data_IF_540167374749
#
_entry.id   IF_540167374749
#
_cell.length_a   1.000
_cell.length_b   1.000
_cell.length_c   1.000
_cell.angle_alpha   90.00
_cell.angle_beta   90.00
_cell.angle_gamma   90.00
#
_symmetry.space_group_name_H-M   'P 1'
#
loop_
_entity.id
_entity.type
_entity.pdbx_description
1 polymer ?
#
# COMPACT_ATOMS: atom_id res chain seq x y z
N UNK A 1 -4.18 16.96 10.76
CA UNK A 1 -3.34 15.91 10.83
C UNK A 1 -3.88 14.78 9.84
N UNK A 2 -3.05 13.73 8.77
CA UNK A 2 -3.51 12.91 8.54
C UNK A 2 -2.99 11.85 9.08
N UNK A 3 -4.29 10.96 9.36
CA UNK A 3 -4.38 9.63 9.86
C UNK A 3 -4.53 8.83 8.72
N UNK A 4 -3.35 8.30 8.13
CA UNK A 4 -3.32 7.34 7.44
C UNK A 4 -1.95 5.94 7.30
N UNK A 5 -1.30 5.93 8.37
CA UNK A 5 -0.39 4.66 8.49
C UNK A 5 -0.99 2.88 8.22
N UNK A 6 -0.89 2.65 6.81
CA UNK A 6 -1.80 1.15 6.42
C UNK A 6 -1.24 0.29 7.54
N UNK A 7 -0.13 0.16 7.89
CA UNK A 7 0.63 -0.96 8.66
C UNK A 7 0.42 -1.26 10.24
N UNK A 8 -0.59 -0.58 10.77
CA UNK A 8 -0.95 -0.76 12.12
C UNK A 8 -1.88 -1.57 12.34
N UNK A 9 -1.20 -2.60 13.36
CA UNK A 9 -1.75 -3.79 14.03
C UNK A 9 -2.98 -3.68 15.36
N UNK A 10 -3.76 -4.12 15.31
CA UNK A 10 -4.51 -4.66 16.33
C UNK A 10 -3.80 -4.53 17.55
N UNK A 11 -2.79 -5.23 17.53
CA UNK A 11 -2.01 -4.93 19.10
C UNK A 11 -1.07 -3.56 19.00
N UNK A 12 -0.95 -3.20 17.86
CA UNK A 12 -0.33 -1.79 18.08
C UNK A 12 -1.02 -0.82 18.63
N UNK A 13 -2.52 -1.15 18.27
CA UNK A 13 -3.86 -0.12 19.05
C UNK A 13 -3.50 -0.56 19.89
N UNK A 14 -3.66 -1.75 20.56
CA UNK A 14 -3.89 -1.55 22.00
C UNK A 14 -2.91 -1.36 23.10
N UNK A 15 -1.89 -1.66 22.38
CA UNK A 15 -0.54 -0.97 23.25
C UNK A 15 -1.10 0.93 23.43
N UNK A 16 -1.11 1.12 22.27
CA UNK A 16 -1.16 2.76 22.67
C UNK A 16 -2.38 3.79 23.52
N UNK A 17 -3.42 2.35 23.06
CA UNK A 17 -4.50 2.27 24.25
C UNK A 17 -4.70 2.79 25.47
N UNK A 18 -3.85 1.54 25.87
CA UNK A 18 -3.55 1.01 27.31
C UNK A 18 -2.95 2.36 28.38
N UNK A 19 -1.92 3.13 27.66
CA UNK A 19 -2.05 4.57 28.99
C UNK A 19 -3.17 5.18 28.73
N UNK A 20 -3.72 5.29 27.64
CA UNK A 20 -5.12 6.53 28.06
C UNK A 20 -6.10 6.25 28.69
N UNK A 21 -6.50 4.64 28.73
CA UNK A 21 -7.53 4.08 29.43
C UNK A 21 -7.51 3.76 30.42
N UNK A 22 -6.55 3.10 31.03
CA UNK A 22 -5.66 2.22 31.87
C UNK A 22 -6.02 1.47 32.03
N UNK A 23 -6.61 0.46 30.99
CA UNK A 23 -7.07 -0.84 30.66
C UNK A 23 -6.46 -1.75 29.86
N UNK A 24 -6.03 -2.82 30.17
CA UNK A 24 -5.49 -3.40 29.10
C UNK A 24 -6.50 -4.00 28.50
N UNK A 25 -6.61 -3.59 26.48
CA UNK A 25 -7.42 -3.75 25.77
C UNK A 25 -6.94 -5.35 24.99
N UNK A 26 -7.61 -6.41 24.99
CA UNK A 26 -7.15 -7.30 23.88
C UNK A 26 -7.10 -6.83 22.53
N UNK A 27 -6.19 -7.20 21.62
CA UNK A 27 -6.54 -7.01 20.29
C UNK A 27 -7.76 -7.55 19.69
N UNK A 28 -8.27 -8.54 19.90
CA UNK A 28 -9.41 -9.23 19.63
C UNK A 28 -10.37 -7.73 19.77
N UNK A 29 -10.40 -7.40 20.82
CA UNK A 29 -11.97 -5.97 21.21
C UNK A 29 -11.39 -4.65 20.18
N UNK A 30 -10.15 -4.75 20.23
CA UNK A 30 -9.57 -3.64 18.94
C UNK A 30 -10.34 -3.73 17.88
N UNK A 31 -10.04 -5.01 17.14
CA UNK A 31 -10.25 -5.47 16.15
C UNK A 31 -11.84 -5.33 15.81
N UNK A 32 -13.04 -5.87 16.87
CA UNK A 32 -13.84 -5.93 16.50
C UNK A 32 -14.87 -3.78 16.49
N UNK A 33 -14.23 -3.44 17.61
CA UNK A 33 -14.83 -2.17 17.38
C UNK A 33 -13.94 -1.28 16.30
N UNK A 34 -12.69 -1.75 15.45
CA UNK A 34 -12.64 -1.19 14.38
C UNK A 34 -13.65 -1.79 12.99
N UNK A 35 -14.32 -2.86 12.87
CA UNK A 35 -15.34 -3.67 12.35
C UNK A 35 -16.49 -3.00 12.29
N UNK A 36 -16.74 -2.78 13.56
CA UNK A 36 -18.04 -2.02 13.53
C UNK A 36 -18.03 -0.43 13.49
N UNK A 37 -16.52 0.33 13.47
CA UNK A 37 -16.88 1.59 12.60
C UNK A 37 -16.20 1.62 11.02
N UNK A 38 -16.64 0.52 10.58
CA UNK A 38 -16.59 0.35 9.39
C UNK A 38 -15.02 0.44 9.01
N UNK A 39 -14.20 -0.44 9.45
CA UNK A 39 -12.71 -0.41 9.24
C UNK A 39 -12.52 -1.97 9.03
N UNK A 40 -12.16 -1.85 7.92
CA UNK A 40 -11.67 -3.96 7.62
C UNK A 40 -10.31 -3.53 7.25
N UNK A 41 -9.78 -4.79 7.09
CA UNK A 41 -8.19 -5.06 7.10
C UNK A 41 -7.84 -5.33 5.70
N UNK A 42 -6.76 -4.93 4.91
CA UNK A 42 -6.47 -5.08 3.70
C UNK A 42 -4.84 -5.74 3.68
N UNK A 43 -4.54 -6.49 2.82
CA UNK A 43 -3.39 -6.57 2.85
C UNK A 43 -2.69 -5.79 1.78
N UNK A 44 -1.29 -5.40 2.26
CA UNK A 44 -1.00 -4.23 1.61
C UNK A 44 -0.73 -4.70 0.48
N UNK A 45 -0.36 -3.80 -0.84
CA UNK A 45 0.03 -4.03 -1.76
C UNK A 45 1.53 -4.72 -2.03
N UNK A 46 1.70 -5.18 -2.50
CA UNK A 46 3.15 -6.17 -2.48
C UNK A 46 3.59 -4.79 -4.05
N UNK A 47 4.53 -3.61 -3.29
CA UNK A 47 5.47 -2.96 -4.66
C UNK A 47 6.59 -2.27 -4.02
N UNK A 48 7.33 -1.82 -5.08
CA UNK A 48 8.80 -1.98 -4.75
C UNK A 48 8.49 -0.03 -3.90
N UNK A 49 9.48 0.00 -2.46
CA UNK A 49 8.68 0.84 -1.71
C UNK A 49 9.69 2.14 -2.49
N UNK A 50 9.11 3.29 -2.41
CA UNK A 50 9.30 4.45 -3.63
C UNK A 50 9.71 5.67 -2.43
N UNK A 51 11.17 5.39 -2.70
CA UNK A 51 11.97 6.56 -1.86
C UNK A 51 11.14 7.94 -2.28
N UNK A 52 12.01 8.96 -1.68
CA UNK A 52 11.41 10.31 -1.85
C UNK A 52 11.23 10.95 -2.78
N UNK A 53 12.40 10.43 -3.42
CA UNK A 53 13.25 11.65 -4.67
C UNK A 53 12.58 10.60 -6.16
N UNK A 54 12.06 9.07 -5.28
CA UNK A 54 11.25 9.15 -6.52
C UNK A 54 10.11 8.91 -6.63
N UNK A 55 9.25 9.35 -5.83
CA UNK A 55 8.02 9.94 -5.28
C UNK A 55 7.73 12.01 -6.29
N UNK A 56 8.92 12.13 -6.16
CA UNK A 56 8.98 13.72 -6.63
C UNK A 56 9.40 13.64 -8.11
N UNK A 57 9.94 12.54 -8.55
CA UNK A 57 10.55 13.19 -10.33
C UNK A 57 8.91 12.44 -10.98
N UNK A 58 8.65 10.90 -10.17
CA UNK A 58 7.49 10.34 -11.32
C UNK A 58 6.60 11.37 -11.03
N UNK A 59 6.22 12.04 -9.92
CA UNK A 59 5.33 13.20 -10.20
C UNK A 59 5.39 14.43 -11.63
N UNK A 60 6.39 14.75 -11.00
CA UNK A 60 7.29 15.65 -11.94
C UNK A 60 6.96 15.31 -13.14
N UNK A 61 7.54 14.03 -13.79
CA UNK A 61 7.34 13.92 -14.85
C UNK A 61 6.35 13.56 -15.63
N UNK A 62 5.15 13.22 -14.92
CA UNK A 62 3.49 13.08 -15.10
C UNK A 62 2.82 14.74 -15.28
N UNK A 63 3.34 15.29 -14.57
CA UNK A 63 2.55 16.92 -14.27
C UNK A 63 3.67 17.54 -15.50
N UNK A 64 4.45 17.51 -16.26
CA UNK A 64 4.86 18.04 -17.49
C UNK A 64 4.58 17.52 -18.74
N UNK A 65 3.75 16.05 -18.66
CA UNK A 65 3.17 15.17 -19.39
C UNK A 65 1.36 14.79 -19.56
N UNK A 66 1.12 16.14 -18.24
CA UNK A 66 -0.02 15.76 -18.28
C UNK A 66 -1.36 16.13 -19.21
N UNK A 67 -0.84 17.02 -20.08
CA UNK A 67 -1.80 17.20 -21.15
C UNK A 67 -1.05 17.14 -22.61
N UNK A 68 0.01 15.71 -22.49
CA UNK A 68 0.15 15.55 -23.90
C UNK A 68 -1.04 14.17 -24.62
N UNK A 69 -1.13 14.27 -25.83
CA UNK A 69 -2.29 14.08 -26.74
C UNK A 69 -1.39 13.54 -27.88
N UNK A 70 -1.19 14.57 -28.80
CA UNK A 70 -0.42 13.95 -30.03
C UNK A 70 1.09 13.57 -29.84
N UNK A 71 1.57 14.20 -28.81
CA UNK A 71 2.89 13.61 -28.50
C UNK A 71 2.97 11.95 -28.02
N UNK A 72 2.16 11.97 -27.88
CA UNK A 72 2.37 9.93 -27.37
C UNK A 72 2.19 9.24 -28.45
N UNK A 73 2.12 9.88 -29.73
CA UNK A 73 2.21 8.99 -31.67
C UNK A 73 3.52 8.60 -31.36
N UNK A 74 4.49 9.57 -30.85
CA UNK A 74 6.00 9.65 -30.89
C UNK A 74 6.81 8.50 -30.08
N UNK A 75 6.03 8.49 -29.25
CA UNK A 75 6.78 7.41 -27.89
C UNK A 75 6.29 6.13 -28.67
N UNK A 76 7.67 4.92 -28.15
CA UNK A 76 7.65 3.68 -28.25
C UNK A 76 8.21 3.43 -26.99
N UNK A 77 7.34 2.43 -26.52
CA UNK A 77 7.28 1.74 -25.12
C UNK A 77 8.35 0.52 -25.13
N UNK A 78 9.31 0.25 -24.98
CA UNK A 78 9.90 -0.91 -24.37
C UNK A 78 10.02 -1.39 -23.21
N UNK A 79 10.17 -2.75 -22.77
CA UNK A 79 10.51 -2.86 -21.47
C UNK A 79 11.10 -4.75 -21.29
N UNK A 80 11.86 -5.23 -20.52
CA UNK A 80 11.90 -6.59 -20.78
C UNK A 80 11.31 -7.72 -19.72
N UNK A 81 10.67 -8.86 -19.92
CA UNK A 81 10.03 -9.40 -19.37
C UNK A 81 10.84 -10.74 -19.11
N UNK A 82 10.54 -11.46 -18.26
CA UNK A 82 10.91 -12.67 -17.81
C UNK A 82 9.39 -14.10 -18.33
N UNK A 83 9.57 -14.65 -18.80
CA UNK A 83 9.04 -15.95 -19.33
C UNK A 83 9.59 -16.92 -18.90
N UNK A 84 8.69 -17.69 -17.87
CA UNK A 84 8.88 -18.61 -16.98
C UNK A 84 8.57 -20.00 -18.29
N UNK A 85 8.91 -20.69 -19.13
CA UNK A 85 8.62 -21.73 -19.88
C UNK A 85 8.89 -22.90 -20.19
N UNK A 86 8.63 -23.20 -18.25
CA UNK A 86 8.38 -24.51 -17.65
C UNK A 86 8.05 -23.92 -16.00
N UNK A 87 6.84 -24.36 -15.52
CA UNK A 87 6.80 -24.29 -14.24
C UNK A 87 5.35 -25.45 -13.41
N UNK A 88 6.36 -25.78 -12.26
CA UNK A 88 5.57 -26.96 -12.16
C UNK A 88 3.94 -26.65 -11.66
N UNK A 89 3.32 -27.32 -11.83
CA UNK A 89 1.83 -26.80 -11.33
C UNK A 89 1.43 -27.25 -10.20
N UNK A 90 2.17 -27.61 -9.17
CA UNK A 90 2.08 -27.70 -7.95
C UNK A 90 1.27 -28.62 -7.70
N UNK A 91 0.57 -29.53 -8.61
CA UNK A 91 -0.35 -30.76 -8.28
C UNK A 91 0.70 -31.97 -7.56
N UNK A 92 0.83 -32.15 -6.47
CA UNK A 92 1.02 -33.24 -5.77
C UNK A 92 -0.34 -34.41 -6.00
#
# INVERSE_FOLDING_TARGET
MALTDCSVTSQTVAQHIEPVTHHSVSARTIRRRLQQSGRSTRRPLLGLPLTQNHRRLRRQWRDERRMWVAEWNEVVFTDESRICLQHHDGRI
#
